data_IF_688316952711
#
_entry.id   IF_688316952711
#
_cell.length_a   1.000
_cell.length_b   1.000
_cell.length_c   1.000
_cell.angle_alpha   90.00
_cell.angle_beta   90.00
_cell.angle_gamma   90.00
#
_symmetry.space_group_name_H-M   'P 1'
#
loop_
_entity.id
_entity.type
_entity.pdbx_description
1 polymer ?
#
# COMPACT_ATOMS: atom_id res chain seq x y z
N UNK A 1 6.84 -0.55 -26.87
CA UNK A 1 7.34 -1.58 -25.41
C UNK A 1 7.27 -1.44 -24.84
N UNK A 2 6.24 -0.36 -24.33
CA UNK A 2 5.19 0.04 -23.59
C UNK A 2 4.38 -0.85 -22.41
N UNK A 3 3.40 -2.14 -23.50
CA UNK A 3 2.72 -2.64 -23.12
C UNK A 3 3.93 -4.03 -22.11
N UNK A 4 5.36 -4.20 -22.29
CA UNK A 4 5.83 -4.94 -21.84
C UNK A 4 6.55 -4.54 -20.56
N UNK A 5 6.48 -3.55 -20.45
CA UNK A 5 6.93 -2.50 -19.20
C UNK A 5 5.90 -2.67 -18.24
N UNK A 6 4.53 -2.06 -18.90
CA UNK A 6 3.08 -1.90 -17.99
C UNK A 6 3.14 -3.34 -17.75
N UNK A 7 3.05 -4.33 -18.25
CA UNK A 7 2.84 -5.59 -17.77
C UNK A 7 4.07 -6.30 -16.81
N UNK A 8 5.09 -6.00 -16.84
CA UNK A 8 6.07 -5.95 -15.75
C UNK A 8 6.01 -5.58 -14.57
N UNK A 9 5.62 -3.94 -14.45
CA UNK A 9 5.22 -3.52 -13.47
C UNK A 9 3.50 -3.66 -12.17
N UNK A 10 2.85 -4.84 -13.28
CA UNK A 10 2.04 -5.11 -13.19
C UNK A 10 2.42 -6.26 -12.79
N UNK A 11 3.11 -7.02 -12.63
CA UNK A 11 3.36 -8.76 -12.41
C UNK A 11 4.29 -7.94 -10.64
N UNK A 12 5.25 -7.22 -11.08
CA UNK A 12 5.20 -6.74 -9.72
C UNK A 12 4.53 -6.25 -8.78
N UNK A 13 3.59 -5.65 -8.59
CA UNK A 13 2.21 -4.99 -7.73
C UNK A 13 1.78 -6.12 -7.81
N UNK A 14 1.40 -7.94 -8.30
CA UNK A 14 0.90 -8.79 -7.87
C UNK A 14 1.91 -9.56 -6.92
N UNK A 15 3.08 -9.45 -7.05
CA UNK A 15 4.06 -9.54 -5.82
C UNK A 15 4.18 -9.13 -4.56
N UNK A 16 3.70 -7.51 -4.94
CA UNK A 16 3.51 -7.30 -3.33
C UNK A 16 2.01 -7.45 -2.59
N UNK A 17 1.10 -7.94 -3.80
CA UNK A 17 0.20 -8.28 -2.97
C UNK A 17 0.19 -10.04 -2.56
N UNK A 18 0.89 -10.81 -2.99
CA UNK A 18 1.00 -11.78 -2.93
C UNK A 18 1.80 -11.86 -1.27
N UNK A 19 2.72 -11.65 -1.07
CA UNK A 19 3.68 -11.50 -0.35
C UNK A 19 3.35 -10.73 1.09
N UNK A 20 2.19 -10.07 1.16
CA UNK A 20 1.47 -9.00 1.57
C UNK A 20 2.41 -7.54 2.40
N UNK A 21 3.13 -7.11 1.39
CA UNK A 21 4.23 -5.86 1.18
C UNK A 21 3.55 -4.72 1.20
N UNK A 22 2.05 -4.47 2.29
CA UNK A 22 1.48 -3.20 1.44
C UNK A 22 0.89 -2.60 3.48
N UNK A 23 1.09 -1.49 3.25
CA UNK A 23 0.48 -0.78 4.67
C UNK A 23 -0.54 -0.09 4.07
N UNK A 24 -1.40 0.27 5.33
CA UNK A 24 -2.87 0.93 5.39
C UNK A 24 -1.84 3.01 6.04
N UNK A 25 -2.02 3.30 4.65
CA UNK A 25 -1.33 4.66 4.51
C UNK A 25 -2.37 5.84 4.86
N UNK A 26 -1.64 7.07 5.33
CA UNK A 26 -2.73 8.07 5.38
C UNK A 26 -1.87 9.77 4.57
N UNK A 27 -2.38 10.00 3.12
CA UNK A 27 -1.75 10.56 2.35
C UNK A 27 -2.25 11.82 2.54
N UNK A 28 -1.75 13.43 2.62
CA UNK A 28 -1.97 14.20 2.95
C UNK A 28 -1.64 14.89 1.31
N UNK A 29 -3.10 15.54 0.61
CA UNK A 29 -2.93 16.63 -0.79
C UNK A 29 -3.50 18.14 0.09
N UNK A 30 -2.74 18.81 -0.50
CA UNK A 30 -2.89 20.34 -0.49
C UNK A 30 -3.06 21.04 1.31
N UNK A 31 -3.82 21.50 1.54
CA UNK A 31 -3.78 21.80 3.16
C UNK A 31 -5.00 20.88 3.96
N UNK A 32 -5.87 20.59 2.92
CA UNK A 32 -7.25 20.62 3.82
C UNK A 32 -7.81 18.53 2.90
N UNK A 33 -6.95 18.51 2.13
CA UNK A 33 -7.07 17.22 1.37
C UNK A 33 -6.35 15.73 2.36
N UNK A 34 -6.99 15.19 2.95
CA UNK A 34 -6.67 13.84 3.78
C UNK A 34 -7.26 12.17 3.07
N UNK A 35 -6.03 11.28 2.77
CA UNK A 35 -6.50 10.41 1.98
C UNK A 35 -6.32 8.88 2.52
N UNK A 36 -7.59 7.86 2.98
CA UNK A 36 -7.08 6.81 3.27
C UNK A 36 -6.44 5.89 2.54
N UNK A 37 -4.93 5.05 2.00
CA UNK A 37 -5.03 4.70 0.90
C UNK A 37 -4.16 3.44 1.35
N UNK A 38 -4.31 1.96 0.41
CA UNK A 38 -3.23 1.24 0.70
C UNK A 38 -1.70 1.83 0.20
N UNK A 39 -0.87 1.36 0.79
CA UNK A 39 0.71 1.67 -0.38
C UNK A 39 1.38 0.45 -0.19
N UNK A 40 2.22 0.16 -1.17
CA UNK A 40 3.10 -1.04 -1.18
C UNK A 40 4.23 -0.41 -0.05
N UNK A 41 4.72 -1.54 0.39
CA UNK A 41 5.72 -1.78 1.62
C UNK A 41 7.04 -1.88 0.83
N UNK A 42 8.16 -1.33 0.12
CA UNK A 42 9.52 -1.66 0.21
C UNK A 42 10.59 -2.04 0.92
N UNK A 43 10.12 -2.61 2.37
CA UNK A 43 10.92 -2.77 3.51
C UNK A 43 12.24 -3.67 3.46
N UNK A 44 12.15 -4.51 2.59
CA UNK A 44 13.49 -5.61 1.62
C UNK A 44 13.93 -5.12 0.69
N UNK A 45 15.47 -4.97 1.01
CA UNK A 45 16.21 -4.94 -0.11
C UNK A 45 15.92 -4.98 -1.38
N UNK A 46 15.32 -6.40 -1.40
CA UNK A 46 15.44 -7.22 -2.90
C UNK A 46 14.15 -5.93 -3.63
N UNK A 47 13.41 -5.91 -3.02
CA UNK A 47 12.05 -5.48 -3.17
C UNK A 47 12.48 -4.31 -4.14
N UNK A 48 13.26 -3.35 -3.53
CA UNK A 48 13.81 -1.73 -3.23
C UNK A 48 14.61 -2.18 -4.75
N UNK A 49 15.42 -2.73 -4.61
CA UNK A 49 16.41 -3.16 -5.42
C UNK A 49 16.01 -3.20 -6.93
N UNK A 50 14.76 -4.47 -7.14
CA UNK A 50 13.87 -4.81 -8.20
C UNK A 50 13.02 -3.82 -8.71
N UNK A 51 12.37 -2.69 -7.89
CA UNK A 51 12.05 -1.54 -8.14
C UNK A 51 12.63 -0.83 -9.06
N UNK A 52 13.96 -0.38 -8.37
CA UNK A 52 15.07 0.42 -9.04
C UNK A 52 15.34 0.01 -10.66
N UNK A 53 15.40 -1.06 -10.76
CA UNK A 53 15.71 -2.01 -11.60
C UNK A 53 14.49 -1.56 -13.06
N UNK A 54 13.26 -1.98 -12.51
CA UNK A 54 12.27 -1.32 -13.24
C UNK A 54 12.36 -0.09 -13.74
N UNK A 55 12.23 0.89 -12.97
CA UNK A 55 12.58 2.26 -13.21
C UNK A 55 13.22 2.54 -14.28
N UNK A 56 14.58 1.99 -14.31
CA UNK A 56 15.79 2.70 -15.12
C UNK A 56 15.32 2.02 -15.91
N UNK A 57 14.84 0.68 -16.77
CA UNK A 57 14.62 0.32 -17.70
C UNK A 57 13.37 0.73 -18.70
N UNK A 58 13.07 1.63 -18.01
CA UNK A 58 11.40 2.19 -18.61
C UNK A 58 11.67 3.12 -20.08
N UNK A 59 11.05 2.65 -21.05
CA UNK A 59 10.87 2.74 -22.24
C UNK A 59 10.65 4.26 -22.55
N UNK A 60 11.27 5.56 -22.88
CA UNK A 60 10.52 6.78 -23.09
C UNK A 60 9.46 7.02 -23.62
N UNK A 61 8.79 6.12 -24.36
CA UNK A 61 7.38 6.10 -24.84
C UNK A 61 6.08 6.05 -23.57
N UNK A 62 6.43 5.20 -22.45
CA UNK A 62 5.40 5.04 -21.50
C UNK A 62 5.64 6.41 -20.67
N UNK A 63 6.54 7.68 -20.96
CA UNK A 63 5.96 9.01 -19.97
C UNK A 63 5.65 9.82 -21.14
N UNK A 64 5.80 9.40 -22.83
CA UNK A 64 5.62 10.45 -23.35
C UNK A 64 3.85 10.86 -23.84
N UNK A 65 3.20 10.43 -23.01
CA UNK A 65 2.01 10.59 -22.74
C UNK A 65 1.76 12.18 -22.57
N UNK A 66 0.54 12.93 -23.41
CA UNK A 66 -0.43 14.32 -23.26
C UNK A 66 0.82 15.33 -22.67
N UNK A 67 1.50 15.37 -23.61
CA UNK A 67 2.85 16.70 -22.81
C UNK A 67 3.01 17.15 -23.95
N UNK A 68 2.95 18.74 -23.58
CA UNK A 68 3.33 19.89 -24.60
C UNK A 68 4.83 19.95 -24.84
N UNK A 69 5.77 19.76 -23.69
CA UNK A 69 7.08 19.35 -24.14
C UNK A 69 7.62 18.71 -23.59
N UNK A 70 9.14 18.02 -23.98
CA UNK A 70 9.59 17.23 -23.50
C UNK A 70 9.84 16.79 -21.85
N UNK A 71 10.40 18.21 -21.67
CA UNK A 71 10.42 18.54 -20.31
C UNK A 71 9.74 18.04 -19.25
N UNK A 72 8.00 18.07 -19.56
CA UNK A 72 6.71 18.07 -19.05
C UNK A 72 6.56 16.40 -18.67
N UNK A 73 7.62 15.44 -19.03
CA UNK A 73 7.44 14.35 -18.98
C UNK A 73 7.93 13.77 -17.69
N UNK A 74 6.80 13.55 -16.83
CA UNK A 74 6.96 13.00 -15.26
C UNK A 74 8.39 11.84 -15.53
N UNK A 75 8.55 11.88 -14.38
CA UNK A 75 9.86 11.08 -13.69
C UNK A 75 9.56 9.34 -14.09
N UNK A 76 10.12 9.11 -14.58
CA UNK A 76 10.14 7.39 -14.59
C UNK A 76 9.06 6.66 -13.15
N UNK A 77 10.17 7.33 -12.15
CA UNK A 77 9.97 6.82 -10.73
C UNK A 77 8.53 6.97 -10.24
N UNK A 78 8.38 8.32 -10.38
CA UNK A 78 6.61 8.33 -9.48
C UNK A 78 5.78 7.99 -10.54
N UNK A 79 5.91 7.53 -12.37
CA UNK A 79 4.97 7.21 -13.15
C UNK A 79 4.99 5.84 -12.70
N UNK A 80 5.65 4.98 -12.55
CA UNK A 80 5.83 3.66 -11.95
C UNK A 80 5.54 3.36 -10.76
N UNK A 81 5.86 4.51 -9.09
CA UNK A 81 5.64 4.08 -8.03
C UNK A 81 3.72 4.31 -7.83
N UNK A 82 3.17 5.38 -8.91
CA UNK A 82 2.13 5.98 -8.98
C UNK A 82 1.16 4.75 -9.87
N UNK A 83 1.98 3.97 -10.48
CA UNK A 83 1.03 2.88 -11.14
C UNK A 83 0.69 1.82 -10.52
N UNK A 84 2.32 1.16 -9.66
CA UNK A 84 2.09 0.21 -8.37
C UNK A 84 1.08 0.71 -7.49
N UNK A 85 1.35 1.63 -7.27
CA UNK A 85 0.42 2.08 -5.62
C UNK A 85 -1.31 1.89 -6.21
N UNK A 86 -1.35 2.51 -7.04
CA UNK A 86 -2.67 2.46 -7.38
C UNK A 86 -3.31 1.00 -7.50
N UNK A 87 -2.58 0.31 -8.67
CA UNK A 87 -3.06 -1.73 -8.66
C UNK A 87 -3.40 -2.03 -7.05
N UNK A 88 -2.64 -2.05 -6.18
CA UNK A 88 -2.00 -2.62 -5.00
C UNK A 88 -3.33 -2.23 -3.83
N UNK A 89 -3.66 -0.25 -4.17
CA UNK A 89 -4.78 0.09 -3.27
C UNK A 89 -6.42 -0.59 -3.95
N UNK A 90 -6.43 -0.72 -5.10
CA UNK A 90 -7.51 -0.95 -5.82
C UNK A 90 -7.73 -2.76 -5.78
N UNK A 91 -7.16 -3.46 -5.50
CA UNK A 91 -6.83 -4.96 -5.66
C UNK A 91 -7.58 -4.85 -4.10
N UNK A 92 -6.51 -4.59 -2.86
CA UNK A 92 -6.87 -4.51 -1.47
C UNK A 92 -8.54 -4.16 -1.30
N UNK A 93 -8.63 -3.01 -1.79
CA UNK A 93 -10.38 -2.56 -1.41
C UNK A 93 -11.38 -3.17 -2.04
N UNK A 94 -11.24 -4.06 -3.38
CA UNK A 94 -11.67 -5.04 -3.94
C UNK A 94 -12.16 -5.93 -3.00
N UNK A 95 -11.14 -6.29 -2.35
CA UNK A 95 -11.35 -7.89 -1.42
C UNK A 95 -12.01 -7.34 -0.18
N UNK A 96 -11.68 -6.24 0.51
CA UNK A 96 -12.88 -5.64 1.34
C UNK A 96 -13.99 -5.61 1.25
N UNK A 97 -14.48 -4.94 0.62
CA UNK A 97 -15.23 -4.83 -0.05
C UNK A 97 -16.38 -6.27 -0.34
N UNK A 98 -15.65 -7.29 -0.31
CA UNK A 98 -16.52 -8.92 -0.76
C UNK A 98 -17.11 -8.98 0.70
N UNK A 99 -16.48 -8.65 1.53
CA UNK A 99 -16.81 -9.43 3.13
C UNK A 99 -17.53 -8.28 4.02
N UNK A 100 -18.20 -7.61 3.10
CA UNK A 100 -18.82 -6.39 3.79
C UNK A 100 -19.24 -6.51 5.25
N UNK A 101 -18.88 -6.78 6.56
CA UNK A 101 -19.53 -5.91 7.39
C UNK A 101 -20.13 -4.84 7.37
N UNK A 102 -21.54 -4.33 8.41
CA UNK A 102 -21.55 -3.08 8.14
C UNK A 102 -20.90 -2.07 8.78
N UNK A 103 -20.54 -1.02 8.46
CA UNK A 103 -19.95 -0.25 8.80
C UNK A 103 -20.17 0.61 10.23
N UNK A 104 -19.83 0.38 11.09
CA UNK A 104 -20.14 1.09 12.33
C UNK A 104 -20.01 2.62 12.57
N UNK A 105 -20.90 3.10 13.06
CA UNK A 105 -20.89 5.07 13.14
C UNK A 105 -19.06 4.94 13.92
N UNK A 106 -18.29 5.65 13.22
CA UNK A 106 -16.68 5.79 13.62
C UNK A 106 -16.91 6.83 14.60
N UNK A 107 -16.66 7.32 15.79
CA UNK A 107 -16.66 8.33 16.77
C UNK A 107 -15.33 8.25 16.71
N UNK A 108 -14.12 8.11 16.50
CA UNK A 108 -13.12 8.24 16.46
C UNK A 108 -12.25 8.40 15.65
N UNK A 109 -11.85 9.21 15.11
CA UNK A 109 -10.62 9.45 13.19
C UNK A 109 -9.95 8.83 13.18
N UNK A 110 -9.36 7.70 14.18
CA UNK A 110 -8.67 6.23 13.59
C UNK A 110 -9.53 5.36 12.83
N UNK A 111 -10.55 5.10 13.23
CA UNK A 111 -11.75 4.51 13.34
C UNK A 111 -12.67 4.59 11.80
N UNK A 112 -12.31 6.46 11.56
CA UNK A 112 -13.12 6.72 10.17
C UNK A 112 -12.34 6.28 9.38
N UNK A 113 -10.56 7.02 9.45
CA UNK A 113 -9.31 6.03 8.62
C UNK A 113 -9.79 4.75 8.46
N UNK A 114 -9.64 3.25 9.11
CA UNK A 114 -9.44 2.37 9.21
C UNK A 114 -11.20 2.07 7.95
N UNK A 115 -12.23 3.23 8.33
CA UNK A 115 -13.33 2.98 7.66
C UNK A 115 -13.21 3.24 6.01
N UNK A 116 -12.60 4.57 5.77
CA UNK A 116 -11.81 5.14 4.38
C UNK A 116 -11.20 4.05 3.92
N UNK A 117 -10.15 3.54 4.44
CA UNK A 117 -9.29 2.52 3.86
C UNK A 117 -10.17 1.08 3.11
N UNK A 118 -11.27 1.15 2.88
CA UNK A 118 -12.42 0.11 3.16
C UNK A 118 -13.41 0.70 1.98
N UNK A 119 -13.37 2.00 2.27
CA UNK A 119 -14.58 2.33 1.19
C UNK A 119 -14.13 2.86 -0.20
N UNK A 120 -15.40 2.96 -1.07
CA UNK A 120 -14.69 3.39 -2.78
C UNK A 120 -14.22 4.60 -2.72
N UNK A 121 -14.58 5.83 -1.54
CA UNK A 121 -13.79 6.90 -1.76
C UNK A 121 -13.08 6.71 -0.63
N UNK A 122 -11.27 6.98 -1.17
CA UNK A 122 -10.42 7.24 -0.31
C UNK A 122 -10.16 8.57 0.76
N UNK A 123 -11.45 9.61 0.45
CA UNK A 123 -11.18 10.93 1.02
C UNK A 123 -11.38 10.90 2.26
N UNK A 124 -11.01 11.12 3.36
CA UNK A 124 -11.24 11.50 4.85
C UNK A 124 -11.31 12.98 5.47
N UNK A 125 -12.78 13.25 5.74
CA UNK A 125 -13.36 14.37 6.00
C UNK A 125 -12.88 14.53 7.56
N UNK A 126 -11.98 15.17 8.00
CA UNK A 126 -11.71 15.39 9.41
C UNK A 126 -11.25 17.00 9.62
N UNK A 127 -12.08 17.56 11.04
CA UNK A 127 -11.60 19.05 11.08
C UNK A 127 -9.95 19.09 11.41
N UNK A 128 -9.51 20.16 11.24
CA UNK A 128 -8.22 20.31 11.32
C UNK A 128 -7.24 19.67 12.38
N UNK A 129 -7.69 19.61 13.74
CA UNK A 129 -7.07 19.68 14.43
C UNK A 129 -7.16 18.23 15.09
N UNK A 130 -7.93 17.42 14.66
CA UNK A 130 -8.32 15.84 15.03
C UNK A 130 -7.30 15.39 13.22
N UNK A 131 -7.31 16.26 12.36
CA UNK A 131 -6.38 15.61 11.01
C UNK A 131 -5.30 15.29 11.50
N UNK A 132 -4.74 16.49 12.04
CA UNK A 132 -3.63 16.88 12.53
C UNK A 132 -2.64 15.65 13.55
N UNK A 133 -3.47 15.47 14.91
CA UNK A 133 -2.98 14.58 15.18
C UNK A 133 -3.09 12.85 14.35
N UNK A 134 -4.15 13.05 13.73
CA UNK A 134 -4.26 11.45 13.20
C UNK A 134 -2.97 10.97 12.65
N UNK A 135 -2.63 12.37 12.14
CA UNK A 135 -1.21 11.98 11.25
C UNK A 135 -0.10 12.12 12.20
N UNK A 136 0.27 12.51 12.85
CA UNK A 136 1.35 12.40 13.53
C UNK A 136 1.30 11.27 14.34
N UNK A 137 -0.12 10.63 15.07
CA UNK A 137 0.14 9.30 15.73
C UNK A 137 0.30 8.38 14.29
N UNK A 138 -0.29 8.26 13.09
CA UNK A 138 0.18 7.28 12.11
C UNK A 138 1.94 7.23 11.78
N UNK A 139 2.18 8.41 11.51
CA UNK A 139 3.50 8.66 11.14
C UNK A 139 4.35 7.72 12.07
N UNK A 140 4.41 8.29 13.92
CA UNK A 140 4.60 7.41 14.71
C UNK A 140 4.96 5.81 14.78
N UNK A 141 3.49 5.48 14.32
CA UNK A 141 3.14 4.17 13.90
C UNK A 141 3.70 3.31 13.03
N UNK A 142 4.26 4.31 12.01
CA UNK A 142 4.81 3.66 10.51
C UNK A 142 5.87 3.74 10.83
N UNK A 143 6.48 4.75 10.94
CA UNK A 143 8.21 4.62 11.60
C UNK A 143 8.85 3.88 12.27
N UNK A 144 7.82 3.08 13.69
CA UNK A 144 7.99 1.60 14.14
C UNK A 144 8.48 0.23 12.98
N UNK A 145 7.45 0.44 12.04
CA UNK A 145 7.89 -0.92 10.99
C UNK A 145 9.15 -1.08 10.28
N UNK A 146 9.78 0.61 9.91
CA UNK A 146 10.96 0.56 9.38
C UNK A 146 12.08 0.09 10.12
N UNK A 147 12.05 0.39 11.57
CA UNK A 147 12.82 0.43 12.65
C UNK A 147 13.06 -1.35 12.61
N UNK A 148 11.86 -1.89 12.60
CA UNK A 148 11.81 -3.35 12.52
C UNK A 148 12.15 -3.95 11.40
N UNK A 149 11.92 -3.56 10.04
CA UNK A 149 12.40 -4.10 8.87
C UNK A 149 13.86 -4.32 9.34
N UNK A 150 14.84 -3.46 9.78
CA UNK A 150 16.23 -3.10 9.93
C UNK A 150 16.91 -4.60 10.45
N UNK A 151 15.93 -5.00 11.49
CA UNK A 151 16.00 -6.08 12.49
C UNK A 151 16.24 -7.09 11.78
N UNK A 152 17.82 -8.07 11.91
CA UNK A 152 17.88 -9.39 11.54
C UNK A 152 17.42 -10.16 11.78
N UNK A 153 15.84 -10.34 12.33
CA UNK A 153 15.20 -11.66 12.83
C UNK A 153 14.33 -12.49 11.86
N UNK A 154 14.19 -13.49 11.96
CA UNK A 154 13.35 -14.35 10.89
C UNK A 154 12.27 -15.26 11.98
N UNK A 155 11.05 -15.29 11.69
CA UNK A 155 10.36 -15.99 12.61
C UNK A 155 9.60 -16.83 12.00
N UNK A 156 9.73 -18.26 11.96
CA UNK A 156 9.41 -19.47 11.98
C UNK A 156 8.50 -20.23 12.48
N UNK A 157 7.25 -20.43 11.61
CA UNK A 157 6.09 -21.19 12.58
C UNK A 157 6.42 -22.60 12.40
N UNK A 158 7.05 -23.05 13.52
CA UNK A 158 7.18 -24.84 14.07
C UNK A 158 5.76 -25.13 13.98
N UNK A 159 5.47 -26.32 13.02
CA UNK A 159 4.43 -27.08 13.53
C UNK A 159 4.69 -27.97 14.00
N UNK A 160 4.26 -27.91 15.27
CA UNK A 160 3.89 -28.97 16.24
C UNK A 160 3.36 -29.96 16.72
N UNK A 161 3.19 -31.02 16.46
CA UNK A 161 1.77 -31.93 16.23
C UNK A 161 1.64 -32.54 18.05
N UNK A 162 0.28 -32.27 18.42
CA UNK A 162 -0.23 -31.86 19.88
C UNK A 162 0.07 -33.44 20.09
N UNK A 163 0.41 -33.59 21.68
CA UNK A 163 0.89 -35.28 22.15
C UNK A 163 -0.05 -36.04 22.24
N UNK A 164 -1.35 -35.29 22.24
CA UNK A 164 -2.36 -36.08 22.36
C UNK A 164 -3.36 -35.83 20.87
N UNK A 165 -3.68 -36.59 20.34
CA UNK A 165 -4.77 -36.80 18.82
C UNK A 165 -6.14 -36.39 19.76
N UNK A 166 -6.16 -35.37 18.71
CA UNK A 166 -7.72 -34.84 19.24
C UNK A 166 -8.76 -36.09 19.38
N UNK A 167 -9.66 -36.39 20.65
CA UNK A 167 -10.38 -36.93 21.02
C UNK A 167 -11.54 -36.67 19.92
N UNK A 168 -11.74 -37.14 19.15
CA UNK A 168 -13.34 -36.83 18.06
C UNK A 168 -14.26 -37.23 18.82
N UNK A 169 -14.49 -36.50 19.44
CA UNK A 169 -16.08 -36.95 20.67
C UNK A 169 -16.90 -37.32 18.94
N UNK A 170 -17.33 -38.49 19.31
CA UNK A 170 -19.08 -38.98 18.27
C UNK A 170 -19.86 -38.43 18.70
#
# INVERSE_FOLDING_TARGET
>A
NDILYWSNAAKFALEMLIGQHYVPALRRNGVTGLYALWQPAMLDDRIRRRFTAMVETMPPVCRAYDLDETDDAQAPHELTEHFVATMVDTAVRQWSNHDRAPMASAAQPAQQWANQLRAASPHLMLPPQPAYRLAQEWQAWIDQLHITSDANFRITFELVEPEQPAQSGG
#
